data_IF_882452722309
#
_entry.id   IF_882452722309
#
_cell.length_a   1.000
_cell.length_b   1.000
_cell.length_c   1.000
_cell.angle_alpha   90.00
_cell.angle_beta   90.00
_cell.angle_gamma   90.00
#
_symmetry.space_group_name_H-M   'P 1'
#
loop_
_entity.id
_entity.type
_entity.pdbx_description
1 polymer ?
#
# COMPACT_ATOMS: atom_id res chain seq x y z
N UNK A 1 65.29 26.98 -11.53
CA UNK A 1 64.94 25.48 -12.39
C UNK A 1 63.93 24.67 -11.59
N UNK A 2 62.91 24.52 -12.02
CA UNK A 2 62.22 23.26 -11.57
C UNK A 2 60.62 23.98 -11.75
N UNK A 3 59.54 24.07 -13.10
CA UNK A 3 58.36 24.82 -12.89
C UNK A 3 57.66 23.19 -12.22
N UNK A 4 56.81 23.73 -11.04
CA UNK A 4 55.76 22.21 -10.71
C UNK A 4 54.53 22.48 -11.07
N UNK A 5 53.65 21.71 -11.86
CA UNK A 5 52.81 22.06 -12.86
C UNK A 5 51.71 21.35 -11.58
N UNK A 6 51.00 22.21 -11.46
CA UNK A 6 49.50 21.71 -10.51
C UNK A 6 48.83 21.90 -11.34
N UNK A 7 48.01 20.74 -11.38
CA UNK A 7 47.51 19.94 -11.98
C UNK A 7 46.20 19.96 -11.00
N UNK A 8 45.07 21.50 -11.37
CA UNK A 8 43.84 21.27 -10.65
C UNK A 8 42.71 19.83 -11.24
N UNK A 9 41.82 19.58 -10.88
CA UNK A 9 40.77 18.60 -11.10
C UNK A 9 39.84 19.42 -11.21
N UNK A 10 39.39 18.90 -12.87
CA UNK A 10 38.30 19.27 -13.90
C UNK A 10 37.10 19.33 -13.32
N UNK A 11 36.84 18.78 -11.79
CA UNK A 11 35.35 18.69 -11.05
C UNK A 11 35.15 19.71 -10.92
N UNK A 12 36.07 21.09 -10.44
CA UNK A 12 35.97 22.11 -9.89
C UNK A 12 34.61 23.07 -10.74
N UNK A 13 35.19 23.42 -12.00
CA UNK A 13 34.63 24.06 -12.62
C UNK A 13 32.57 23.74 -13.19
N UNK A 14 32.51 22.59 -12.65
CA UNK A 14 31.04 21.92 -12.96
C UNK A 14 29.79 22.42 -11.52
N UNK A 15 30.43 22.78 -11.08
CA UNK A 15 29.76 22.94 -9.91
C UNK A 15 29.34 24.44 -9.37
N UNK A 16 30.43 25.29 -10.30
CA UNK A 16 30.24 27.09 -10.12
C UNK A 16 28.84 27.27 -10.76
N UNK A 17 28.45 26.89 -12.00
CA UNK A 17 27.93 26.77 -13.25
C UNK A 17 26.02 26.26 -12.46
N UNK A 18 26.20 25.52 -11.60
CA UNK A 18 24.82 24.74 -11.15
C UNK A 18 24.15 25.81 -10.10
N UNK A 19 25.04 26.42 -9.12
CA UNK A 19 24.69 27.25 -8.10
C UNK A 19 24.43 28.58 -9.00
N UNK A 20 24.58 28.94 -9.65
CA UNK A 20 24.34 30.37 -10.08
C UNK A 20 23.30 30.60 -11.21
N UNK A 21 22.90 29.42 -11.24
CA UNK A 21 21.57 28.82 -12.80
C UNK A 21 20.95 28.93 -11.60
N UNK A 22 20.50 28.37 -9.95
CA UNK A 22 19.57 27.97 -8.75
C UNK A 22 19.47 29.55 -8.23
N UNK A 23 20.40 30.67 -8.07
CA UNK A 23 20.13 31.88 -8.22
C UNK A 23 19.12 32.50 -8.79
N UNK A 24 19.89 32.79 -9.76
CA UNK A 24 19.05 33.58 -11.11
C UNK A 24 17.83 33.02 -11.10
N UNK A 25 17.44 31.62 -11.10
CA UNK A 25 16.27 31.31 -11.06
C UNK A 25 14.85 32.17 -9.95
N UNK A 26 15.73 32.24 -8.81
CA UNK A 26 15.15 32.89 -7.51
C UNK A 26 14.47 34.04 -7.75
N UNK A 27 14.97 35.09 -8.74
CA UNK A 27 15.22 36.47 -8.80
C UNK A 27 14.33 36.82 -10.25
N UNK A 28 13.39 36.07 -10.94
CA UNK A 28 12.79 36.75 -11.92
C UNK A 28 11.52 36.88 -11.69
N UNK A 29 10.89 38.31 -12.15
CA UNK A 29 9.67 38.58 -11.46
C UNK A 29 8.78 37.75 -12.03
N UNK A 30 7.63 37.04 -11.42
CA UNK A 30 6.49 35.97 -11.94
C UNK A 30 5.79 36.59 -13.07
N UNK A 31 6.12 36.77 -14.30
CA UNK A 31 5.35 37.35 -15.61
C UNK A 31 4.25 35.93 -15.51
N UNK A 32 2.98 36.34 -16.01
CA UNK A 32 2.14 35.10 -16.12
C UNK A 32 2.64 34.06 -17.28
N UNK A 33 3.14 34.43 -17.87
CA UNK A 33 4.03 33.42 -18.74
C UNK A 33 4.90 32.84 -17.81
N UNK A 34 5.16 32.82 -17.21
CA UNK A 34 6.22 32.71 -15.98
C UNK A 34 5.60 31.22 -15.47
N UNK A 35 4.08 31.32 -14.81
CA UNK A 35 3.45 30.89 -14.42
C UNK A 35 2.66 30.08 -14.57
N UNK A 36 2.29 30.14 -16.50
CA UNK A 36 1.61 28.67 -16.99
C UNK A 36 2.91 27.90 -17.06
N UNK A 37 4.00 28.46 -17.74
CA UNK A 37 5.02 27.33 -18.24
C UNK A 37 5.67 26.88 -16.87
N UNK A 38 6.25 27.20 -15.74
CA UNK A 38 6.40 26.33 -14.22
C UNK A 38 5.27 24.93 -13.98
N UNK A 39 3.63 25.59 -14.12
CA UNK A 39 2.82 24.56 -14.08
C UNK A 39 2.63 23.54 -14.99
N UNK A 40 2.53 24.01 -16.33
CA UNK A 40 3.21 23.11 -17.64
C UNK A 40 4.04 21.96 -17.79
N UNK A 41 4.92 22.48 -16.67
CA UNK A 41 6.25 21.73 -16.62
C UNK A 41 6.08 20.41 -15.60
N UNK A 42 5.16 21.04 -14.32
CA UNK A 42 4.93 20.11 -13.15
C UNK A 42 3.92 18.97 -13.52
N UNK A 43 3.19 19.42 -14.24
CA UNK A 43 2.41 18.76 -15.21
C UNK A 43 2.99 17.70 -15.88
N UNK A 44 3.28 17.58 -17.03
CA UNK A 44 4.54 17.34 -17.89
C UNK A 44 5.44 15.77 -16.93
N UNK A 45 6.22 16.85 -15.99
CA UNK A 45 6.73 15.37 -15.13
C UNK A 45 5.88 15.14 -14.03
N UNK A 46 5.38 15.06 -13.94
CA UNK A 46 3.71 14.19 -13.22
C UNK A 46 3.57 13.39 -13.97
N UNK A 47 2.89 13.38 -15.55
CA UNK A 47 2.58 12.34 -16.33
C UNK A 47 3.71 11.58 -16.96
N UNK A 48 4.78 12.18 -17.27
CA UNK A 48 5.92 11.63 -17.67
C UNK A 48 6.76 10.20 -15.80
N UNK A 49 6.70 11.12 -15.11
CA UNK A 49 6.29 10.22 -13.60
C UNK A 49 5.60 8.99 -13.57
N UNK A 50 4.38 9.26 -13.95
CA UNK A 50 3.46 7.81 -13.82
C UNK A 50 3.58 7.00 -15.23
N UNK A 51 4.29 7.25 -15.99
CA UNK A 51 4.25 7.14 -17.55
C UNK A 51 5.26 5.92 -16.89
N UNK A 52 6.90 6.23 -16.28
CA UNK A 52 7.66 5.65 -15.70
C UNK A 52 7.52 4.25 -15.22
N UNK A 53 5.89 4.76 -13.81
CA UNK A 53 5.67 4.05 -12.93
C UNK A 53 4.59 2.68 -13.69
N UNK A 54 3.83 3.23 -14.95
CA UNK A 54 3.29 2.19 -15.66
C UNK A 54 4.20 0.97 -16.56
N UNK A 55 4.89 1.60 -17.00
CA UNK A 55 5.92 0.74 -17.45
C UNK A 55 6.86 -0.15 -16.88
N UNK A 56 7.23 0.01 -15.42
CA UNK A 56 7.68 -0.84 -14.25
C UNK A 56 6.84 -1.60 -13.99
N UNK A 57 5.50 -0.97 -13.80
CA UNK A 57 4.16 -2.00 -13.52
C UNK A 57 4.24 -3.00 -14.60
N UNK A 58 4.12 -2.86 -16.31
CA UNK A 58 3.56 -3.84 -16.99
C UNK A 58 5.13 -4.35 -17.67
N UNK A 59 6.36 -4.14 -17.10
CA UNK A 59 7.58 -5.24 -16.77
C UNK A 59 7.15 -6.07 -16.13
N UNK A 60 6.98 -5.40 -14.73
CA UNK A 60 6.65 -6.77 -13.67
C UNK A 60 5.53 -7.88 -13.84
N UNK A 61 4.73 -6.96 -14.37
CA UNK A 61 3.42 -8.16 -14.59
C UNK A 61 3.63 -9.35 -16.15
N UNK A 62 4.37 -8.70 -16.74
CA UNK A 62 4.76 -9.63 -17.96
C UNK A 62 5.99 -10.37 -17.37
N UNK A 63 6.80 -9.98 -16.46
CA UNK A 63 7.76 -11.47 -15.82
C UNK A 63 6.98 -12.07 -15.35
N UNK A 64 5.87 -11.70 -14.23
CA UNK A 64 5.33 -12.91 -13.17
C UNK A 64 4.67 -13.95 -14.28
N UNK A 65 3.74 -12.81 -15.38
CA UNK A 65 3.29 -13.91 -16.88
C UNK A 65 4.04 -15.12 -17.67
N UNK A 66 4.85 -13.99 -18.33
CA UNK A 66 5.93 -14.76 -19.07
C UNK A 66 6.44 -15.89 -18.40
N UNK A 67 7.10 -15.44 -17.34
CA UNK A 67 7.88 -16.70 -16.78
C UNK A 67 7.55 -17.24 -15.02
N UNK A 68 6.33 -17.88 -15.03
CA UNK A 68 5.54 -18.24 -14.23
C UNK A 68 6.87 -19.68 -13.09
N UNK A 69 7.23 -20.60 -13.92
CA UNK A 69 8.12 -20.77 -12.96
C UNK A 69 9.56 -20.32 -11.90
N UNK A 70 10.35 -19.51 -13.11
CA UNK A 70 10.73 -18.42 -12.40
C UNK A 70 10.81 -17.91 -11.42
N UNK A 71 9.06 -17.14 -11.59
CA UNK A 71 8.69 -15.97 -10.19
C UNK A 71 8.40 -16.76 -9.46
N UNK A 72 7.84 -17.98 -9.46
CA UNK A 72 7.77 -18.46 -8.47
C UNK A 72 8.36 -19.72 -7.40
N UNK A 73 9.72 -19.32 -7.50
CA UNK A 73 11.17 -19.97 -6.65
C UNK A 73 10.84 -19.80 -5.61
N UNK A 74 10.77 -21.21 -4.66
CA UNK A 74 10.33 -21.04 -3.21
C UNK A 74 11.42 -20.68 -2.71
N UNK A 75 13.19 -20.49 -3.21
CA UNK A 75 14.01 -19.81 -2.28
C UNK A 75 14.08 -18.55 -2.24
N UNK A 76 13.07 -17.95 -3.53
CA UNK A 76 13.29 -16.36 -2.94
C UNK A 76 11.80 -15.94 -2.38
N UNK A 77 10.66 -16.50 -2.94
CA UNK A 77 9.42 -15.94 -2.59
C UNK A 77 9.33 -16.50 -0.81
N UNK A 78 9.32 -17.58 -0.42
CA UNK A 78 9.39 -17.75 1.02
C UNK A 78 10.11 -16.91 2.36
N UNK A 79 11.74 -16.69 2.13
CA UNK A 79 11.54 -15.57 2.96
C UNK A 79 10.77 -13.89 3.05
N UNK A 80 10.55 -14.25 1.66
CA UNK A 80 9.49 -12.39 1.40
C UNK A 80 7.98 -12.84 2.49
N UNK A 81 7.90 -14.21 1.88
CA UNK A 81 6.51 -14.11 2.35
C UNK A 81 6.62 -14.41 4.25
N UNK A 82 7.59 -14.85 4.51
CA UNK A 82 7.91 -14.67 6.11
C UNK A 82 8.06 -12.90 6.49
N UNK A 83 8.83 -12.54 6.10
CA UNK A 83 8.94 -11.18 6.40
C UNK A 83 7.33 -10.06 6.31
N UNK A 84 7.05 -10.23 5.00
CA UNK A 84 5.48 -9.86 4.67
C UNK A 84 4.65 -10.19 5.74
N UNK A 85 4.38 -11.61 5.97
CA UNK A 85 3.11 -12.28 6.72
C UNK A 85 3.41 -12.23 8.23
N UNK A 86 4.02 -12.94 8.42
CA UNK A 86 4.56 -13.21 10.06
C UNK A 86 5.26 -12.07 10.58
N UNK A 87 6.39 -11.51 10.67
CA UNK A 87 6.22 -10.58 10.90
C UNK A 87 5.25 -9.19 10.99
N UNK A 88 4.21 -9.33 10.40
CA UNK A 88 3.24 -7.72 10.05
C UNK A 88 2.63 -8.86 11.16
N UNK A 89 1.99 -9.71 11.32
CA UNK A 89 0.43 -10.33 12.61
C UNK A 89 0.71 -9.35 13.18
N UNK A 90 1.92 -9.52 14.17
CA UNK A 90 1.05 -8.18 15.91
C UNK A 90 0.58 -7.29 15.46
N UNK A 91 1.34 -6.60 14.50
CA UNK A 91 0.55 -5.05 14.39
C UNK A 91 -0.45 -5.03 13.82
N UNK A 92 -1.41 -5.78 12.80
CA UNK A 92 -2.23 -6.47 12.04
C UNK A 92 -3.10 -6.82 13.33
N UNK A 93 -2.73 -7.72 14.33
CA UNK A 93 -3.74 -8.13 15.33
C UNK A 93 -4.07 -7.14 16.11
N UNK A 94 -3.30 -6.06 16.82
CA UNK A 94 -3.46 -5.13 17.60
C UNK A 94 -4.37 -4.24 16.69
N UNK A 95 -3.79 -3.57 15.49
CA UNK A 95 -4.62 -2.47 15.22
C UNK A 95 -6.33 -2.99 14.31
N UNK A 96 -6.53 -4.73 14.29
CA UNK A 96 -7.83 -4.98 13.90
C UNK A 96 -8.54 -5.26 15.24
N UNK A 97 -8.00 -5.76 16.19
CA UNK A 97 -8.57 -5.67 17.88
C UNK A 97 -9.35 -4.81 18.07
N UNK A 98 -8.24 -3.17 17.99
CA UNK A 98 -8.98 -2.22 18.35
C UNK A 98 -9.80 -1.60 17.99
N UNK A 99 -10.16 -1.65 16.62
CA UNK A 99 -10.57 -0.87 15.77
C UNK A 99 -12.20 -1.78 15.79
N UNK A 100 -12.24 -2.88 16.00
CA UNK A 100 -13.53 -3.30 16.09
C UNK A 100 -13.76 -2.99 17.79
N UNK A 101 -13.43 -2.86 19.08
CA UNK A 101 -13.43 -2.66 19.85
C UNK A 101 -14.00 -0.90 19.99
N UNK A 102 -13.34 0.03 18.86
CA UNK A 102 -13.83 1.07 19.40
C UNK A 102 -15.41 1.52 18.11
N UNK A 103 -15.41 0.27 17.43
CA UNK A 103 -16.59 0.48 16.70
C UNK A 103 -17.95 0.32 17.57
N UNK A 104 -17.19 -0.71 18.40
CA UNK A 104 -18.47 -1.27 19.31
C UNK A 104 -18.72 -0.09 20.35
N UNK A 105 -17.82 0.51 20.88
CA UNK A 105 -18.25 1.75 21.67
C UNK A 105 -18.98 2.72 20.84
N UNK A 106 -18.50 3.06 20.06
CA UNK A 106 -19.06 4.53 19.19
C UNK A 106 -20.28 4.07 18.82
N UNK A 107 -20.66 2.87 18.48
CA UNK A 107 -21.81 2.39 17.72
C UNK A 107 -23.02 2.02 18.58
N UNK A 108 -22.54 1.66 19.65
CA UNK A 108 -23.71 1.51 20.80
C UNK A 108 -24.41 2.31 21.38
N UNK A 109 -23.88 3.15 21.53
CA UNK A 109 -24.47 4.98 22.38
C UNK A 109 -25.88 5.06 21.12
N UNK A 110 -25.95 5.01 19.82
CA UNK A 110 -26.52 5.06 18.65
C UNK A 110 -27.67 4.20 18.71
N UNK A 111 -27.33 2.90 18.83
CA UNK A 111 -28.02 1.85 18.15
C UNK A 111 -29.03 1.41 19.12
N UNK A 112 -28.61 1.92 20.95
CA UNK A 112 -29.14 1.64 22.34
C UNK A 112 -30.45 3.25 21.94
N UNK A 113 -30.15 3.96 21.67
CA UNK A 113 -30.73 5.49 21.77
C UNK A 113 -32.21 4.57 20.45
N UNK A 114 -31.89 3.50 19.83
CA UNK A 114 -32.90 3.47 18.49
C UNK A 114 -33.77 1.97 19.00
N UNK A 115 -33.44 1.60 20.42
CA UNK A 115 -33.45 0.26 20.96
C UNK A 115 -33.20 -0.83 20.59
N UNK A 116 -32.42 -0.76 19.32
CA UNK A 116 -31.82 -1.76 18.72
C UNK A 116 -30.55 -2.68 18.61
N UNK A 117 -30.02 -2.49 20.18
CA UNK A 117 -28.65 -2.93 20.62
C UNK A 117 -28.52 -4.39 20.17
N UNK A 118 -29.07 -5.41 20.03
CA UNK A 118 -29.17 -6.61 20.06
C UNK A 118 -28.69 -6.98 18.57
N UNK A 119 -28.89 -6.20 17.22
CA UNK A 119 -28.55 -5.89 16.11
C UNK A 119 -26.97 -5.18 15.99
N UNK A 120 -26.95 -4.64 16.66
CA UNK A 120 -24.92 -3.63 16.93
C UNK A 120 -24.07 -4.54 16.16
N UNK A 121 -24.13 -6.27 16.76
CA UNK A 121 -22.75 -6.87 15.93
C UNK A 121 -22.84 -7.42 14.83
N UNK A 122 -24.26 -7.37 13.95
CA UNK A 122 -24.46 -7.76 12.41
C UNK A 122 -24.00 -6.74 11.85
N UNK A 123 -24.07 -5.18 11.89
CA UNK A 123 -23.70 -3.88 11.34
C UNK A 123 -22.24 -3.51 11.73
N UNK A 124 -22.02 -3.97 12.61
CA UNK A 124 -19.96 -3.52 12.94
C UNK A 124 -19.70 -4.59 11.79
N UNK A 125 -20.07 -5.89 12.07
CA UNK A 125 -18.93 -6.75 11.75
C UNK A 125 -19.16 -6.96 10.28
N UNK A 126 -20.22 -6.66 9.60
CA UNK A 126 -20.57 -5.99 8.27
C UNK A 126 -19.57 -5.19 7.80
N UNK A 127 -19.56 -4.02 8.32
CA UNK A 127 -18.32 -2.71 8.40
C UNK A 127 -16.82 -3.21 8.54
N UNK A 128 -16.96 -4.06 9.41
CA UNK A 128 -15.38 -4.41 9.54
C UNK A 128 -15.28 -5.40 8.23
N UNK A 129 -15.69 -6.30 8.20
CA UNK A 129 -15.21 -7.76 6.83
C UNK A 129 -15.31 -6.97 5.72
N UNK A 130 -16.58 -6.04 5.26
CA UNK A 130 -16.60 -5.73 3.82
C UNK A 130 -15.59 -4.90 3.44
N UNK A 131 -15.38 -3.29 4.50
CA UNK A 131 -14.46 -1.83 3.86
C UNK A 131 -13.45 -1.67 5.13
N UNK A 132 -13.59 -1.87 6.43
CA UNK A 132 -12.42 -1.05 7.17
C UNK A 132 -11.56 -2.23 7.68
N UNK A 133 -11.70 -3.39 7.68
CA UNK A 133 -10.34 -4.61 7.90
C UNK A 133 -9.88 -4.28 6.93
N UNK A 134 -10.13 -4.70 5.67
CA UNK A 134 -9.21 -4.80 4.41
C UNK A 134 -8.18 -3.54 4.10
N UNK A 135 -9.07 -2.35 4.48
CA UNK A 135 -8.65 -0.96 3.92
C UNK A 135 -7.21 -0.74 4.87
N UNK A 136 -7.12 -1.00 6.52
CA UNK A 136 -6.60 -1.13 7.45
C UNK A 136 -5.80 -2.08 7.41
N UNK A 137 -5.78 -3.10 7.16
CA UNK A 137 -4.66 -4.67 7.09
C UNK A 137 -3.72 -3.58 6.06
N UNK A 138 -4.17 -3.30 4.86
CA UNK A 138 -3.30 -2.98 3.78
C UNK A 138 -2.32 -1.47 3.79
N UNK A 139 -3.21 -0.74 5.16
CA UNK A 139 -2.11 0.53 5.28
C UNK A 139 -1.29 0.13 6.47
N UNK A 140 -1.71 -0.75 7.56
CA UNK A 140 -0.69 -1.47 8.07
C UNK A 140 0.43 -1.84 7.31
N UNK A 141 0.14 -2.76 6.29
CA UNK A 141 1.17 -3.51 5.69
C UNK A 141 2.29 -2.11 4.81
N UNK A 142 1.55 -1.27 4.42
CA UNK A 142 2.38 -0.56 3.64
C UNK A 142 3.19 0.13 4.65
N UNK A 143 2.76 0.54 5.43
CA UNK A 143 3.28 1.31 6.42
C UNK A 143 4.33 0.15 6.67
N UNK A 144 5.07 -0.60 7.41
CA UNK A 144 5.51 -1.46 7.83
C UNK A 144 6.26 -2.38 6.91
N UNK A 145 5.72 -2.91 5.86
CA UNK A 145 6.33 -3.55 4.76
C UNK A 145 6.90 -2.69 3.86
N UNK A 146 6.12 -1.73 3.17
CA UNK A 146 5.86 -1.02 2.06
C UNK A 146 7.29 -0.21 2.24
N UNK A 147 7.28 0.49 3.70
CA UNK A 147 8.59 1.56 4.06
C UNK A 147 9.78 0.32 3.82
N UNK A 148 10.27 -0.63 4.78
CA UNK A 148 10.92 -1.74 5.05
C UNK A 148 11.85 -2.35 3.04
N UNK A 149 10.59 -2.61 2.38
CA UNK A 149 11.03 -2.81 1.05
C UNK A 149 11.42 -1.33 0.01
N UNK A 150 10.91 -0.21 0.40
CA UNK A 150 11.15 0.70 -0.54
C UNK A 150 13.27 0.84 0.31
N UNK A 151 13.63 0.56 1.61
CA UNK A 151 14.25 1.47 2.34
C UNK A 151 15.77 0.39 1.78
N UNK A 152 15.57 -1.00 1.97
CA UNK A 152 15.85 -2.07 1.47
C UNK A 152 16.54 -2.26 -0.18
N UNK A 153 15.77 -1.71 -0.93
CA UNK A 153 16.01 -1.84 -2.56
C UNK A 153 16.60 -0.23 -2.44
N UNK A 154 16.24 0.60 -1.61
CA UNK A 154 17.06 2.11 -1.82
C UNK A 154 18.75 1.78 -1.76
N UNK A 155 18.70 1.30 -0.55
CA UNK A 155 20.18 0.97 -0.08
C UNK A 155 20.53 -0.20 -1.10
N UNK A 156 20.24 -0.71 -1.57
CA UNK A 156 20.89 -1.75 -2.85
C UNK A 156 21.70 -0.95 -3.95
N UNK A 157 20.33 0.46 -4.25
CA UNK A 157 20.74 0.85 -4.92
C UNK A 157 21.84 2.27 -4.93
N UNK A 158 21.70 2.73 -3.77
CA UNK A 158 23.17 3.90 -3.30
C UNK A 158 24.45 2.86 -3.28
N UNK A 159 24.17 1.58 -2.82
CA UNK A 159 25.43 0.85 -2.73
C UNK A 159 25.71 -0.01 -4.03
N UNK A 160 25.50 0.55 -4.92
CA UNK A 160 25.46 -0.14 -6.81
C UNK A 160 25.39 -1.98 -6.65
N UNK A 161 24.26 -2.31 -5.62
CA UNK A 161 24.17 -3.97 -5.92
C UNK A 161 23.62 -4.26 -6.77
N UNK A 162 22.82 -3.43 -7.41
CA UNK A 162 22.02 -3.51 -8.40
C UNK A 162 22.38 -3.18 -9.89
N UNK A 163 23.25 -2.58 -10.12
CA UNK A 163 24.44 -2.40 -11.03
C UNK A 163 25.40 -3.30 -11.13
N UNK A 164 25.96 -4.32 -9.94
CA UNK A 164 26.72 -5.23 -10.06
C UNK A 164 25.64 -6.49 -10.36
N UNK A 165 24.59 -6.46 -10.16
CA UNK A 165 23.93 -7.46 -10.49
C UNK A 165 24.05 -7.73 -11.93
N UNK A 166 22.80 -6.11 -12.46
CA UNK A 166 23.44 -6.61 -13.89
C UNK A 166 24.79 -6.68 -14.88
N UNK A 167 25.79 -6.40 -14.16
CA UNK A 167 27.15 -6.71 -14.64
C UNK A 167 27.47 -7.97 -14.56
N UNK A 168 26.66 -8.92 -13.83
CA UNK A 168 26.71 -10.28 -13.70
C UNK A 168 25.88 -10.63 -14.40
N UNK A 169 25.11 -10.51 -15.36
CA UNK A 169 23.84 -10.62 -16.35
C UNK A 169 22.45 -11.36 -15.54
N UNK A 170 22.51 -11.02 -13.98
CA UNK A 170 21.03 -11.40 -13.26
C UNK A 170 20.33 -10.15 -13.74
N UNK A 171 18.97 -10.63 -13.88
CA UNK A 171 17.67 -9.25 -13.87
C UNK A 171 16.76 -9.13 -12.32
N UNK A 172 17.73 -7.66 -11.91
CA UNK A 172 16.88 -7.15 -10.58
C UNK A 172 15.83 -7.45 -11.03
N UNK A 173 15.13 -7.07 -12.07
CA UNK A 173 13.72 -7.22 -11.66
C UNK A 173 12.86 -8.99 -11.43
N UNK A 174 13.69 -9.48 -12.09
CA UNK A 174 13.13 -10.73 -11.72
C UNK A 174 13.65 -11.76 -10.30
N UNK A 175 14.77 -11.12 -9.61
CA UNK A 175 15.48 -12.30 -8.64
C UNK A 175 14.76 -11.04 -7.90
N UNK A 176 14.46 -9.71 -7.14
CA UNK A 176 14.36 -8.70 -6.07
C UNK A 176 12.55 -8.55 -6.43
N UNK A 177 12.42 -7.57 -7.44
CA UNK A 177 10.84 -7.68 -7.55
C UNK A 177 9.58 -8.35 -7.65
N UNK A 178 9.93 -9.14 -8.26
CA UNK A 178 8.87 -10.04 -8.50
C UNK A 178 8.52 -10.97 -7.21
N UNK A 179 9.32 -11.63 -6.56
CA UNK A 179 9.11 -12.20 -4.96
C UNK A 179 8.52 -11.84 -3.65
N UNK A 180 9.16 -10.06 -4.29
CA UNK A 180 8.47 -9.34 -3.11
C UNK A 180 7.11 -8.42 -3.47
N UNK A 181 6.71 -8.37 -4.54
CA UNK A 181 5.31 -7.89 -4.97
C UNK A 181 4.35 -9.37 -5.06
N UNK A 182 4.80 -10.54 -5.05
CA UNK A 182 3.98 -11.92 -4.95
C UNK A 182 3.67 -11.81 -3.61
N UNK A 183 5.05 -11.70 -2.84
CA UNK A 183 4.43 -11.80 -1.55
C UNK A 183 3.52 -11.05 -1.04
N UNK A 184 3.72 -10.02 -1.20
CA UNK A 184 2.92 -8.95 -0.85
C UNK A 184 1.41 -8.93 -1.18
N UNK A 185 1.02 -9.50 -2.33
CA UNK A 185 -0.32 -9.72 -3.28
C UNK A 185 -0.51 -10.68 -2.22
N UNK A 186 -0.17 -12.17 -2.14
CA UNK A 186 -0.58 -13.34 -1.44
C UNK A 186 -1.00 -13.09 0.22
N UNK A 187 0.04 -12.50 1.09
CA UNK A 187 0.01 -12.07 2.40
C UNK A 187 -1.14 -11.47 2.59
N UNK A 188 -1.52 -10.17 2.04
CA UNK A 188 -2.16 -9.32 2.24
C UNK A 188 -3.69 -9.46 2.63
N UNK A 189 -4.26 -9.92 1.64
CA UNK A 189 -5.61 -11.26 2.04
C UNK A 189 -5.38 -12.08 3.13
N UNK A 190 -4.09 -12.60 3.70
CA UNK A 190 -4.41 -13.34 4.74
C UNK A 190 -4.04 -12.25 5.90
N UNK A 191 -3.41 -11.93 6.18
CA UNK A 191 -3.40 -10.39 7.08
C UNK A 191 -4.87 -9.73 7.37
N UNK A 192 -5.75 -9.79 5.61
CA UNK A 192 -6.57 -9.00 5.89
C UNK A 192 -7.81 -10.43 6.90
N UNK A 193 -7.57 -11.44 6.11
CA UNK A 193 -8.54 -12.20 7.39
C UNK A 193 -8.10 -12.48 8.63
N UNK A 194 -7.15 -12.35 8.60
CA UNK A 194 -6.74 -12.45 10.48
C UNK A 194 -7.47 -10.92 11.10
N UNK A 195 -6.78 -9.83 10.34
CA UNK A 195 -7.70 -8.53 11.16
C UNK A 195 -9.08 -8.20 11.63
N UNK A 196 -9.75 -9.37 10.46
CA UNK A 196 -11.52 -9.24 10.44
C UNK A 196 -11.46 -10.09 11.36
N UNK A 197 -10.81 -11.61 11.76
CA UNK A 197 -11.47 -12.33 12.67
C UNK A 197 -10.60 -11.58 14.30
N UNK A 198 -10.02 -10.95 14.47
CA UNK A 198 -9.62 -10.39 15.65
C UNK A 198 -10.39 -9.02 15.92
N UNK A 199 -10.98 -8.35 14.91
CA UNK A 199 -11.89 -6.98 14.98
C UNK A 199 -12.57 -7.81 15.28
N UNK A 200 -13.80 -8.92 15.08
CA UNK A 200 -14.99 -9.04 15.11
C UNK A 200 -14.91 -9.54 16.95
N UNK A 201 -13.92 -10.49 17.20
CA UNK A 201 -13.81 -10.56 18.83
C UNK A 201 -13.75 -9.63 19.69
N UNK A 202 -13.02 -8.63 19.02
CA UNK A 202 -12.72 -7.10 19.94
C UNK A 202 -14.32 -6.52 19.76
N UNK A 203 -14.78 -6.22 18.91
CA UNK A 203 -16.27 -5.98 18.46
C UNK A 203 -17.09 -6.91 19.69
N UNK A 204 -17.00 -8.06 19.65
CA UNK A 204 -17.58 -9.25 20.54
C UNK A 204 -17.18 -8.96 22.34
N UNK A 205 -15.61 -8.57 22.43
CA UNK A 205 -15.95 -8.66 23.86
C UNK A 205 -16.31 -7.46 24.32
N UNK A 206 -16.48 -6.10 23.81
CA UNK A 206 -17.29 -4.94 24.18
C UNK A 206 -18.79 -4.94 24.22
N UNK A 207 -18.96 -5.23 22.75
CA UNK A 207 -20.41 -5.03 23.12
C UNK A 207 -21.29 -6.41 23.88
N UNK A 208 -20.43 -7.84 24.43
CA UNK A 208 -21.23 -8.39 25.29
C UNK A 208 -20.24 -8.41 26.81
N UNK A 209 -19.26 -7.83 26.88
CA UNK A 209 -18.70 -7.94 28.05
C UNK A 209 -18.83 -6.77 28.87
N UNK A 210 -18.91 -5.67 28.04
CA UNK A 210 -18.89 -4.41 28.75
C UNK A 210 -20.20 -3.63 28.55
N UNK A 211 -20.97 -4.16 27.42
CA UNK A 211 -22.76 -3.29 27.57
C UNK A 211 -23.83 -4.31 28.10
N UNK A 212 -23.03 -5.52 28.12
CA UNK A 212 -24.16 -6.57 28.56
C UNK A 212 -24.87 -7.36 27.11
N UNK A 213 -24.71 -6.73 25.60
CA UNK A 213 -25.55 -7.37 24.88
C UNK A 213 -25.47 -8.95 24.92
N UNK A 214 -26.85 -9.50 24.60
CA UNK A 214 -26.65 -11.12 24.49
C UNK A 214 -25.51 -11.92 23.76
N UNK A 215 -25.11 -12.84 24.20
CA UNK A 215 -23.90 -13.56 23.05
C UNK A 215 -24.49 -14.07 21.72
N UNK A 216 -25.31 -15.17 22.35
CA UNK A 216 -26.19 -15.47 21.23
C UNK A 216 -26.95 -14.56 20.14
N UNK A 217 -27.36 -13.56 20.66
CA UNK A 217 -28.33 -12.67 19.86
C UNK A 217 -27.05 -11.65 18.92
N UNK A 218 -25.76 -11.51 19.72
CA UNK A 218 -24.69 -10.68 18.99
C UNK A 218 -24.32 -11.67 17.87
N UNK A 219 -24.04 -12.88 17.93
CA UNK A 219 -24.09 -14.18 16.85
C UNK A 219 -24.82 -14.34 16.23
N UNK A 220 -26.63 -14.24 16.37
CA UNK A 220 -27.25 -14.53 15.29
C UNK A 220 -27.70 -13.09 14.42
N UNK A 221 -27.44 -12.11 14.81
CA UNK A 221 -27.50 -11.07 14.08
C UNK A 221 -26.00 -11.02 13.32
N UNK A 222 -25.33 -11.30 13.53
CA UNK A 222 -23.78 -11.23 12.52
C UNK A 222 -24.23 -12.25 11.13
N UNK A 223 -24.67 -13.47 11.68
CA UNK A 223 -24.56 -14.22 10.72
C UNK A 223 -25.47 -14.13 9.61
N UNK A 224 -26.85 -13.03 10.09
CA UNK A 224 -27.73 -12.64 9.28
C UNK A 224 -27.08 -11.32 8.53
N UNK A 225 -26.39 -10.45 8.72
CA UNK A 225 -26.30 -9.61 7.81
C UNK A 225 -24.75 -10.02 6.86
N UNK A 226 -23.64 -10.39 7.81
CA UNK A 226 -22.52 -10.76 7.14
C UNK A 226 -22.90 -12.24 6.00
N UNK A 227 -22.82 -11.85 4.86
CA UNK A 227 -23.51 -12.65 3.71
C UNK A 227 -21.88 -13.26 3.42
N UNK A 228 -21.71 -14.81 3.16
CA UNK A 228 -20.52 -14.92 2.49
C UNK A 228 -19.81 -14.26 1.36
N UNK A 229 -20.56 -13.21 0.68
CA UNK A 229 -19.91 -12.61 -0.36
C UNK A 229 -19.44 -11.70 -0.05
N UNK A 230 -19.42 -10.55 1.51
CA UNK A 230 -18.91 -9.44 2.20
C UNK A 230 -17.53 -9.81 2.69
N UNK A 231 -17.18 -11.21 2.82
CA UNK A 231 -15.81 -11.33 3.28
C UNK A 231 -14.58 -11.72 2.28
N UNK A 232 -15.81 -12.25 0.91
CA UNK A 232 -15.07 -12.54 -0.38
C UNK A 232 -14.83 -11.74 -1.40
N UNK A 233 -15.56 -10.69 -1.37
CA UNK A 233 -15.44 -8.63 -1.73
C UNK A 233 -13.98 -8.21 -1.00
N UNK A 234 -14.16 -7.90 -0.03
CA UNK A 234 -13.25 -7.57 1.08
C UNK A 234 -11.31 -8.38 0.57
N UNK A 235 -11.49 -9.63 0.66
CA UNK A 235 -10.54 -10.36 0.43
C UNK A 235 -10.21 -10.35 -1.19
N UNK A 236 -11.32 -10.28 -2.07
CA UNK A 236 -10.83 -9.64 -3.93
C UNK A 236 -9.96 -8.40 -3.69
N UNK A 237 -9.88 -6.94 -2.59
CA UNK A 237 -10.01 -5.66 -2.74
C UNK A 237 -8.29 -5.82 -1.82
N UNK A 238 -8.21 -6.72 -0.96
CA UNK A 238 -6.75 -6.90 -0.43
C UNK A 238 -5.81 -7.33 -1.67
N UNK A 239 -6.07 -8.50 -2.28
CA UNK A 239 -4.90 -8.98 -3.65
C UNK A 239 -4.46 -7.38 -4.04
N UNK A 240 -5.40 -6.90 -4.76
CA UNK A 240 -5.27 -4.93 -5.27
C UNK A 240 -4.00 -4.43 -4.40
N UNK A 241 -4.63 -4.74 -3.41
CA UNK A 241 -4.12 -3.84 -2.19
C UNK A 241 -2.55 -4.13 -2.17
N UNK A 242 -2.75 -5.64 -2.36
CA UNK A 242 -1.03 -5.98 -2.08
C UNK A 242 -0.13 -5.97 -2.75
N UNK A 243 -0.47 -6.31 -4.24
CA UNK A 243 0.20 -5.60 -5.25
C UNK A 243 0.38 -4.21 -5.32
N UNK A 244 -0.71 -3.48 -5.48
CA UNK A 244 -0.05 -1.60 -5.49
C UNK A 244 0.78 -1.34 -4.46
N UNK A 245 0.94 -1.86 -3.04
CA UNK A 245 2.04 -1.77 -1.82
C UNK A 245 3.59 -2.15 -2.49
N UNK A 246 3.39 -3.32 -3.28
CA UNK A 246 4.60 -3.96 -3.31
C UNK A 246 5.37 -3.39 -4.68
N UNK A 247 4.23 -3.05 -5.65
CA UNK A 247 4.72 -2.09 -7.17
C UNK A 247 5.45 -0.98 -6.79
N UNK A 248 4.41 -0.02 -6.04
CA UNK A 248 4.76 1.28 -5.21
C UNK A 248 5.85 1.18 -4.84
N UNK A 249 6.07 0.11 -3.46
CA UNK A 249 7.36 -0.21 -2.60
C UNK A 249 8.67 -0.40 -3.39
N UNK A 250 8.23 -1.19 -4.31
CA UNK A 250 9.98 -1.38 -5.41
C UNK A 250 10.18 -0.35 -6.31
N UNK A 251 9.10 0.33 -6.80
CA UNK A 251 9.24 1.45 -7.28
C UNK A 251 10.26 2.63 -6.99
N UNK A 252 9.90 2.96 -6.03
CA UNK A 252 9.96 4.02 -5.04
C UNK A 252 11.73 3.60 -4.56
N UNK A 253 11.75 2.55 -3.81
CA UNK A 253 12.87 1.84 -3.69
C UNK A 253 14.37 1.70 -4.95
N UNK A 254 13.70 1.57 -6.20
CA UNK A 254 14.53 1.83 -7.26
C UNK A 254 14.80 2.67 -8.06
N UNK A 255 13.80 4.02 -7.85
CA UNK A 255 14.13 5.26 -8.06
C UNK A 255 14.58 6.50 -6.62
N UNK A 256 15.37 5.56 -5.55
CA UNK A 256 16.10 6.52 -5.07
C UNK A 256 16.92 7.38 -5.26
N UNK A 257 16.93 8.54 -4.57
CA UNK A 257 18.43 9.07 -4.35
C UNK A 257 19.62 9.04 -3.99
N UNK A 258 20.70 9.29 -4.31
CA UNK A 258 21.25 9.00 -3.88
C UNK A 258 21.91 9.35 -2.30
N UNK A 259 22.86 8.44 -1.22
CA UNK A 259 22.83 9.10 0.41
C UNK A 259 21.77 8.29 1.18
N UNK A 260 21.92 8.10 2.25
CA UNK A 260 21.19 7.24 3.58
C UNK A 260 20.21 8.66 3.95
N UNK A 261 20.17 9.88 3.30
CA UNK A 261 18.55 10.69 3.17
C UNK A 261 17.70 10.13 2.11
N UNK A 262 18.68 10.03 1.20
CA UNK A 262 17.38 9.26 -0.14
C UNK A 262 16.76 8.37 0.67
N UNK A 263 17.31 7.38 0.73
CA UNK A 263 16.95 5.87 1.16
C UNK A 263 15.58 6.38 2.20
N UNK A 264 15.83 7.34 3.28
CA UNK A 264 14.14 7.28 4.03
C UNK A 264 13.35 8.53 3.58
N UNK A 265 14.00 9.27 2.85
CA UNK A 265 12.69 10.10 1.69
C UNK A 265 11.99 8.36 0.54
N UNK A 266 12.56 7.45 0.33
CA UNK A 266 12.28 6.82 -0.60
C UNK A 266 11.34 6.04 0.20
N UNK A 267 11.63 6.16 1.64
CA UNK A 267 10.84 4.53 2.83
C UNK A 267 9.12 5.63 2.72
N UNK A 268 9.22 7.12 3.27
CA UNK A 268 8.06 7.46 3.13
C UNK A 268 7.63 7.97 2.27
N UNK A 269 7.99 8.49 1.36
CA UNK A 269 7.51 8.78 -0.47
C UNK A 269 6.90 7.52 -0.68
N UNK A 270 6.92 5.91 -0.25
CA UNK A 270 6.55 4.89 -0.62
C UNK A 270 5.45 4.51 0.47
N UNK A 271 5.39 4.80 1.37
CA UNK A 271 4.36 4.73 2.56
C UNK A 271 3.00 6.20 2.17
N UNK A 272 3.27 7.25 1.77
CA UNK A 272 2.18 7.99 1.39
C UNK A 272 1.71 7.58 0.05
N UNK A 273 2.34 6.95 -1.16
CA UNK A 273 1.43 6.58 -2.49
C UNK A 273 1.14 5.49 -2.56
N UNK A 274 1.78 4.26 -1.74
CA UNK A 274 0.68 3.26 -1.20
C UNK A 274 -0.39 3.98 -0.52
N UNK A 275 -0.61 4.28 0.39
CA UNK A 275 -1.84 4.65 0.97
C UNK A 275 -2.81 5.42 -0.01
N UNK A 276 -2.67 6.77 -0.64
CA UNK A 276 -2.93 6.87 -1.84
C UNK A 276 -3.46 6.05 -2.22
N UNK A 277 -3.00 5.06 -3.35
CA UNK A 277 -3.42 3.96 -4.30
C UNK A 277 -4.34 3.10 -3.73
N UNK A 278 -4.19 2.64 -2.26
CA UNK A 278 -5.02 1.93 -1.29
C UNK A 278 -6.24 2.90 -1.47
N UNK A 279 -6.45 4.24 -1.08
CA UNK A 279 -7.50 4.37 -1.02
C UNK A 279 -8.68 5.11 -2.20
N UNK A 280 -7.67 5.30 -3.39
CA UNK A 280 -8.31 5.22 -4.70
C UNK A 280 -8.71 3.76 -5.09
N UNK A 281 -7.91 2.82 -4.79
CA UNK A 281 -8.47 1.90 -5.67
C UNK A 281 -9.50 0.79 -4.51
N UNK A 282 -9.48 1.36 -3.26
CA UNK A 282 -10.45 1.14 -2.27
C UNK A 282 -12.08 1.95 -2.94
N UNK A 283 -11.92 2.73 -3.49
CA UNK A 283 -13.27 3.69 -4.39
C UNK A 283 -13.68 2.95 -5.33
N UNK A 284 -12.58 2.34 -6.37
CA UNK A 284 -12.84 1.85 -7.61
C UNK A 284 -13.42 0.56 -7.32
N UNK A 285 -12.63 -0.27 -6.84
CA UNK A 285 -12.97 -1.75 -6.27
C UNK A 285 -14.33 -1.75 -5.41
N UNK A 286 -14.62 -0.60 -4.59
CA UNK A 286 -15.87 -1.00 -3.79
C UNK A 286 -17.08 -0.46 -4.90
N UNK A 287 -16.75 0.09 -6.13
CA UNK A 287 -18.09 0.34 -6.79
C UNK A 287 -17.93 -0.50 -7.44
N UNK A 288 -16.87 -0.65 -7.83
CA UNK A 288 -16.60 -2.28 -9.53
C UNK A 288 -17.47 -3.22 -8.90
N UNK A 289 -17.41 -3.67 -7.24
CA UNK A 289 -18.31 -5.02 -7.04
C UNK A 289 -19.65 -4.41 -6.37
N UNK A 290 -19.57 -3.41 -6.22
CA UNK A 290 -21.33 -3.27 -5.98
C UNK A 290 -22.00 -3.09 -7.09
N UNK A 291 -21.62 -2.55 -8.36
CA UNK A 291 -22.26 -2.68 -9.66
C UNK A 291 -22.42 -4.21 -10.39
N UNK A 292 -21.17 -4.82 -10.14
CA UNK A 292 -20.74 -6.35 -10.46
C UNK A 292 -22.09 -7.08 -9.51
N UNK A 293 -22.38 -7.00 -8.86
CA UNK A 293 -23.37 -7.44 -7.58
C UNK A 293 -24.75 -7.38 -7.83
N UNK A 294 -24.73 -5.79 -8.54
CA UNK A 294 -26.03 -5.17 -9.07
C UNK A 294 -26.36 -5.78 -10.68
N UNK A 295 -25.75 -6.45 -11.45
CA UNK A 295 -25.82 -6.76 -12.54
C UNK A 295 -26.10 -8.23 -12.08
N UNK A 296 -25.47 -8.79 -11.66
CA UNK A 296 -25.83 -10.89 -11.28
C UNK A 296 -26.59 -10.87 -10.36
N UNK A 297 -27.30 -10.29 -9.54
CA UNK A 297 -28.55 -10.50 -8.89
C UNK A 297 -29.38 -9.26 -9.16
N UNK A 298 -30.31 -8.37 -10.36
CA UNK A 298 -31.08 -8.06 -10.19
C UNK A 298 -32.48 -7.70 -9.35
N UNK A 299 -32.71 -8.79 -8.59
CA UNK A 299 -34.18 -9.33 -8.35
C UNK A 299 -33.99 -9.43 -6.43
N UNK A 300 -32.42 -8.93 -6.06
CA UNK A 300 -32.39 -8.29 -4.54
C UNK A 300 -32.64 -6.73 -4.31
N UNK A 301 -33.83 -6.61 -3.80
CA UNK A 301 -34.02 -5.13 -3.70
C UNK A 301 -33.21 -4.97 -2.66
N UNK A 302 -32.77 -3.30 -2.98
CA UNK A 302 -31.84 -2.71 -2.21
C UNK A 302 -32.32 -2.51 -0.67
N UNK A 303 -31.64 -3.35 0.21
CA UNK A 303 -32.09 -3.17 1.39
C UNK A 303 -31.67 -1.63 2.36
N UNK A 304 -30.86 -1.17 1.36
CA UNK A 304 -30.22 -0.15 1.49
C UNK A 304 -30.81 1.20 0.58
N UNK A 305 -32.20 1.61 0.47
CA UNK A 305 -31.84 2.61 -0.58
C UNK A 305 -32.23 3.97 0.29
#
# INVERSE_FOLDING_TARGET
MAEGFFFLPKTAQYQSGAATHTVAAMLVPLNSVNAITFFGSQVVQAICGFGHFADFVAITAQRIVMHPAKSFRWRLLAPQLFAVGVLSIPVVAITGAFIGMILALEGFNQFAALGQEDRLGGIINMSVVKQIGPVLAAVMVAGRVGCALAAELGTMRVTEQLDAMRAMAADPMQQLVVPRVLACTIMTPILTMYSNMLGSLGAWMVTVKVFGVSGPDYWYWTAQFVSWREPFGGLFKSVFFGAAIGLVSCYKGFNCRPGAAGVGQAATASFVASFMAIVILNLVLAQFLNTLIRWMYPILPSVLG
#
